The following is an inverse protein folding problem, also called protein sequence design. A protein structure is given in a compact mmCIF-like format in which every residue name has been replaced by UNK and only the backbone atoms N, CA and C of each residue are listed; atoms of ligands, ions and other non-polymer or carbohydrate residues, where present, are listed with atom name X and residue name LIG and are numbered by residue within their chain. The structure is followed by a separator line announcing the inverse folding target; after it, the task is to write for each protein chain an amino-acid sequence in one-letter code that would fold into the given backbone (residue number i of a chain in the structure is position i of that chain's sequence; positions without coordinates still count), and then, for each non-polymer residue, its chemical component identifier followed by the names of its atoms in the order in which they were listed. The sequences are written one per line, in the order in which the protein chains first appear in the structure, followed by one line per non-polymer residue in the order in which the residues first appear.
data_IF_064484925263
#
_entry.id   IF_064484925263
#
_cell.length_a   1.000
_cell.length_b   1.000
_cell.length_c   1.000
_cell.angle_alpha   90.00
_cell.angle_beta   90.00
_cell.angle_gamma   90.00
#
_symmetry.space_group_name_H-M   'P 1'
#
loop_
_entity.id
_entity.type
_entity.pdbx_description
1 polymer ?
#
# COMPACT_ATOMS: atom_id res chain seq x y z
N UNK A 1 1.95 -34.34 -10.30
CA UNK A 1 2.74 -33.91 -9.82
C UNK A 1 2.47 -32.68 -9.82
N UNK A 2 2.01 -31.57 -8.86
CA UNK A 2 1.20 -30.55 -9.18
C UNK A 2 3.28 -29.61 -7.97
N UNK A 3 3.77 -29.55 -9.23
CA UNK A 3 4.92 -28.50 -8.89
C UNK A 3 4.96 -26.73 -8.11
N UNK A 4 4.66 -26.84 -6.56
CA UNK A 4 4.14 -25.81 -5.74
C UNK A 4 5.65 -24.98 -6.26
N UNK A 5 5.54 -23.86 -7.14
CA UNK A 5 6.03 -23.00 -7.64
C UNK A 5 6.69 -21.82 -6.46
N UNK A 6 7.28 -22.26 -4.92
CA UNK A 6 7.78 -21.27 -3.96
C UNK A 6 8.31 -20.20 -4.81
N UNK A 7 7.37 -19.14 -4.95
CA UNK A 7 7.85 -18.27 -5.49
C UNK A 7 8.25 -17.24 -4.02
N UNK A 8 9.88 -17.38 -3.83
CA UNK A 8 10.20 -17.10 -2.65
C UNK A 8 9.51 -15.92 -2.10
N UNK A 9 9.15 -15.72 -0.61
CA UNK A 9 8.19 -15.21 0.23
C UNK A 9 8.36 -13.46 -0.21
N UNK A 10 8.14 -13.16 -1.09
CA UNK A 10 8.38 -11.44 -1.10
C UNK A 10 8.17 -10.84 0.29
N UNK A 11 9.25 -9.69 0.75
CA UNK A 11 9.60 -9.43 1.73
C UNK A 11 7.74 -8.40 1.65
N UNK A 12 7.06 -8.55 2.26
CA UNK A 12 6.04 -7.64 2.42
C UNK A 12 6.24 -6.13 3.61
N UNK A 13 6.03 -4.85 2.50
CA UNK A 13 6.13 -4.02 3.70
C UNK A 13 4.86 -4.04 4.44
N UNK A 14 3.90 -3.97 4.02
CA UNK A 14 2.26 -3.97 4.86
C UNK A 14 2.20 -5.14 5.88
N UNK A 15 1.83 -5.55 6.85
CA UNK A 15 1.76 -6.78 7.94
C UNK A 15 0.03 -7.27 7.48
N UNK A 16 -0.03 -8.82 6.74
CA UNK A 16 -1.00 -9.51 6.29
C UNK A 16 -2.07 -9.58 7.45
N UNK A 17 -1.95 -9.77 8.82
CA UNK A 17 -2.70 -10.10 10.07
C UNK A 17 -3.18 -8.90 10.15
N UNK A 18 -2.81 -7.34 10.31
CA UNK A 18 -3.81 -6.60 10.61
C UNK A 18 -4.93 -5.95 9.20
N UNK A 19 -4.01 -6.28 8.09
CA UNK A 19 -4.85 -6.11 7.28
C UNK A 19 -6.29 -6.95 6.60
N UNK A 20 -6.18 -8.28 6.66
CA UNK A 20 -7.09 -9.42 6.83
C UNK A 20 -7.86 -8.88 8.36
N UNK A 21 -7.50 -8.45 9.03
CA UNK A 21 -8.35 -8.05 10.79
C UNK A 21 -9.09 -7.11 10.10
N UNK A 22 -8.94 -5.73 9.64
CA UNK A 22 -9.44 -4.60 9.01
C UNK A 22 -10.81 -5.32 7.87
N UNK A 23 -10.19 -6.42 6.82
CA UNK A 23 -11.16 -6.60 5.87
C UNK A 23 -12.02 -7.19 6.99
N UNK A 24 -12.10 -7.96 7.92
CA UNK A 24 -12.92 -8.49 8.87
C UNK A 24 -13.67 -7.61 9.75
N UNK A 25 -13.59 -6.66 10.03
CA UNK A 25 -14.13 -5.36 10.91
C UNK A 25 -15.09 -4.62 9.69
N UNK A 26 -14.33 -4.75 8.24
CA UNK A 26 -15.50 -4.10 7.77
C UNK A 26 -17.03 -5.11 7.55
N UNK A 27 -16.85 -5.87 7.78
CA UNK A 27 -17.82 -7.34 7.50
C UNK A 27 -17.49 -8.60 6.76
N UNK A 28 -16.34 -8.50 6.45
CA UNK A 28 -15.55 -9.51 5.30
C UNK A 28 -16.04 -10.51 6.48
N UNK A 29 -16.83 -11.79 6.25
CA UNK A 29 -16.83 -13.21 7.30
C UNK A 29 -15.70 -14.06 7.01
N UNK A 30 -15.32 -14.49 5.61
CA UNK A 30 -14.43 -15.09 5.17
C UNK A 30 -13.30 -14.30 4.14
N UNK A 31 -11.62 -14.59 4.25
CA UNK A 31 -11.66 -13.87 3.45
C UNK A 31 -10.24 -14.50 3.29
N UNK A 32 -9.78 -15.06 2.11
CA UNK A 32 -9.15 -15.67 1.72
C UNK A 32 -7.69 -15.16 1.72
N UNK A 33 -6.25 -15.70 0.98
CA UNK A 33 -5.38 -15.53 1.26
C UNK A 33 -4.49 -14.39 0.00
N UNK A 34 -4.85 -14.75 -1.35
CA UNK A 34 -5.01 -14.22 -2.37
C UNK A 34 -5.77 -13.18 -2.26
N UNK A 35 -7.02 -12.67 -1.45
CA UNK A 35 -7.32 -11.60 -1.17
C UNK A 35 -6.97 -10.50 -0.86
N UNK A 36 -5.85 -10.74 0.06
CA UNK A 36 -5.28 -10.05 1.26
C UNK A 36 -3.84 -9.57 0.73
N UNK A 37 -3.52 -10.68 -0.35
CA UNK A 37 -2.51 -10.03 -0.67
C UNK A 37 -2.82 -9.53 -1.87
N UNK A 38 -3.77 -9.85 -3.03
CA UNK A 38 -3.90 -8.28 -3.89
C UNK A 38 -4.07 -7.03 -3.17
N UNK A 39 -4.65 -7.11 -2.21
CA UNK A 39 -4.68 -5.74 -1.37
C UNK A 39 -3.56 -5.19 -0.90
N UNK A 40 -2.95 -6.15 -0.35
CA UNK A 40 -1.66 -5.37 -0.20
C UNK A 40 -0.78 -5.47 -1.45
N UNK A 41 -0.79 -5.93 -2.35
CA UNK A 41 -0.32 -5.24 -3.34
C UNK A 41 -0.04 -3.78 -4.11
N UNK A 42 -1.61 -3.62 -4.11
CA UNK A 42 -2.45 -2.97 -4.11
C UNK A 42 -1.73 -1.54 -3.86
N UNK A 43 -1.72 -1.61 -2.09
CA UNK A 43 -1.69 -0.60 -1.15
C UNK A 43 -0.20 -0.31 -1.58
N UNK A 44 0.62 -0.80 -1.32
CA UNK A 44 2.08 -0.82 -1.61
C UNK A 44 2.33 -0.05 -2.53
N UNK A 45 1.78 -0.30 -4.05
CA UNK A 45 2.26 0.56 -5.02
C UNK A 45 1.32 1.96 -5.01
N UNK A 46 0.05 2.05 -4.30
CA UNK A 46 -0.67 3.29 -4.23
C UNK A 46 0.53 4.09 -3.56
N UNK A 47 0.95 3.32 -2.18
CA UNK A 47 1.37 4.57 -1.16
C UNK A 47 2.81 4.59 -1.71
N UNK A 48 3.45 4.05 -2.78
CA UNK A 48 4.47 4.56 -3.34
C UNK A 48 4.68 5.50 -4.08
N UNK A 49 3.27 5.37 -4.99
CA UNK A 49 2.91 6.63 -5.87
C UNK A 49 2.69 7.48 -5.30
N UNK A 50 2.05 7.79 -4.31
CA UNK A 50 1.57 8.85 -3.37
C UNK A 50 2.79 9.37 -2.99
N UNK A 51 4.27 8.92 -2.32
CA UNK A 51 5.01 9.28 -1.64
C UNK A 51 5.92 9.67 -2.74
N UNK A 52 6.02 9.63 -3.80
CA UNK A 52 6.74 10.14 -5.42
C UNK A 52 6.21 11.19 -5.37
N UNK A 53 4.99 11.31 -5.95
CA UNK A 53 3.84 13.03 -6.12
C UNK A 53 3.89 14.04 -4.76
N UNK A 54 4.31 13.63 -3.77
CA UNK A 54 4.30 14.16 -2.09
C UNK A 54 5.81 14.76 -2.39
N UNK A 55 6.93 14.33 -2.76
CA UNK A 55 8.15 14.57 -2.49
C UNK A 55 8.28 15.78 -4.07
N UNK A 56 7.41 15.85 -4.88
CA UNK A 56 7.32 16.70 -6.10
C UNK A 56 6.79 18.12 -5.50
N UNK A 57 5.67 17.89 -4.11
CA UNK A 57 5.82 19.00 -3.93
C UNK A 57 6.22 19.66 -2.99
N UNK A 58 6.82 18.49 -2.06
CA UNK A 58 8.25 19.11 -1.56
C UNK A 58 9.19 19.42 -1.86
N UNK A 59 9.70 19.15 -3.30
CA UNK A 59 10.63 19.46 -3.99
C UNK A 59 10.44 21.35 -4.15
N UNK A 60 9.08 21.20 -5.05
CA UNK A 60 8.79 22.58 -5.35
C UNK A 60 8.91 23.48 -4.45
N UNK A 61 8.49 23.23 -3.47
CA UNK A 61 8.67 24.20 -2.43
C UNK A 61 10.26 24.33 -1.72
N UNK A 62 11.41 23.67 -2.73
CA UNK A 62 12.18 23.64 -2.18
C UNK A 62 13.00 22.88 -0.77
N UNK A 63 12.23 22.16 0.07
CA UNK A 63 11.87 21.13 1.19
C UNK A 63 13.03 19.90 0.92
N UNK A 64 13.07 19.14 1.98
CA UNK A 64 13.62 18.04 1.66
C UNK A 64 12.96 17.27 2.73
N UNK A 65 11.85 17.34 3.55
CA UNK A 65 10.72 16.92 4.33
C UNK A 65 9.88 17.02 3.47
N UNK A 66 9.31 15.85 3.22
CA UNK A 66 7.81 15.47 2.99
C UNK A 66 6.62 16.02 4.07
N UNK A 67 5.78 16.75 4.18
CA UNK A 67 4.78 17.50 5.22
C UNK A 67 3.43 16.38 5.04
N UNK A 68 2.95 16.49 6.06
CA UNK A 68 1.04 16.67 5.66
C UNK A 68 0.26 17.43 4.58
N UNK A 69 0.72 18.64 4.38
CA UNK A 69 0.31 19.25 3.15
C UNK A 69 0.59 18.56 1.77
N UNK A 70 1.93 18.36 1.71
CA UNK A 70 2.25 17.50 0.74
C UNK A 70 1.59 16.62 0.70
N UNK A 71 1.41 15.57 1.65
CA UNK A 71 0.69 14.11 1.49
C UNK A 71 -1.03 14.38 1.11
N UNK A 72 -1.40 15.73 1.64
CA UNK A 72 -2.86 16.14 1.19
C UNK A 72 -3.15 15.97 -0.18
N UNK A 73 -2.49 17.19 -0.59
CA UNK A 73 -1.92 17.16 -2.35
C UNK A 73 -2.37 16.23 -3.18
N UNK A 74 -0.77 15.09 -2.59
CA UNK A 74 -0.73 13.84 -3.15
C UNK A 74 -1.81 13.26 -3.20
N UNK A 75 -2.80 12.75 -2.03
CA UNK A 75 -4.00 12.25 -2.12
C UNK A 75 -5.26 12.58 -2.58
N UNK A 76 -5.57 14.08 -2.42
CA UNK A 76 -6.09 14.64 -3.41
C UNK A 76 -6.42 14.73 -5.08
N UNK A 77 -5.03 15.22 -5.28
CA UNK A 77 -4.64 15.30 -6.89
C UNK A 77 -4.40 13.72 -7.64
N UNK A 78 -3.86 12.59 -6.90
CA UNK A 78 -3.52 10.96 -7.37
C UNK A 78 -5.13 10.55 -7.60
N UNK A 79 -5.03 10.44 -9.43
CA UNK A 79 -6.31 9.87 -9.66
C UNK A 79 -5.74 8.49 -10.77
#
# INVERSE_FOLDING_TARGET
MRRKIIMAKKRRIFAWSPLRALMKSAGAEIVSREAVESLLFYLEDRAKKLTEMSLKFAKHAKRKKITKDDMGLAIEYYH
#
